data_IF_378596887291
#
_entry.id   IF_378596887291
#
_cell.length_a   1.000
_cell.length_b   1.000
_cell.length_c   1.000
_cell.angle_alpha   90.00
_cell.angle_beta   90.00
_cell.angle_gamma   90.00
#
_symmetry.space_group_name_H-M   'P 1'
#
loop_
_entity.id
_entity.type
_entity.pdbx_description
1 polymer ?
#
# COMPACT_ATOMS: atom_id res chain seq x y z
N UNK A 1 2.03 6.94 15.83
CA UNK A 1 2.17 5.52 16.30
C UNK A 1 1.06 5.21 17.30
N UNK A 2 1.41 5.88 18.62
CA UNK A 2 0.21 5.79 19.63
C UNK A 2 -0.92 6.24 19.25
N UNK A 3 -1.47 7.06 18.40
CA UNK A 3 -2.61 6.87 18.00
C UNK A 3 -3.20 5.85 17.46
N UNK A 4 -2.59 5.51 16.27
CA UNK A 4 -2.73 4.31 15.65
C UNK A 4 -2.96 2.40 16.14
N UNK A 5 -1.80 2.45 17.57
CA UNK A 5 -2.16 1.28 18.34
C UNK A 5 -2.80 1.55 18.88
N UNK A 6 -3.38 2.74 19.49
CA UNK A 6 -5.01 2.55 20.37
C UNK A 6 -5.79 2.77 20.08
N UNK A 7 -5.74 2.56 18.45
CA UNK A 7 -7.18 2.39 17.35
C UNK A 7 -7.24 1.02 17.08
N UNK A 8 -6.84 0.14 17.62
CA UNK A 8 -6.36 -1.30 17.20
C UNK A 8 -5.20 -1.35 15.66
N UNK A 9 -4.60 -0.57 15.81
CA UNK A 9 -3.76 -0.61 14.31
C UNK A 9 -2.62 -1.56 15.23
N UNK A 10 -2.25 -2.44 14.32
CA UNK A 10 -0.94 -3.81 15.08
C UNK A 10 0.00 -3.66 14.37
N UNK A 11 -0.24 -3.42 12.32
CA UNK A 11 0.77 -3.60 11.25
C UNK A 11 1.79 -2.32 11.12
N UNK A 12 2.78 -2.20 11.13
CA UNK A 12 3.24 -1.10 11.03
C UNK A 12 4.99 -0.87 10.09
N UNK A 13 4.60 -0.56 9.00
CA UNK A 13 6.15 -0.69 7.99
C UNK A 13 7.18 0.67 8.14
N UNK A 14 8.73 -0.10 8.01
CA UNK A 14 9.98 0.50 7.71
C UNK A 14 11.01 0.09 7.00
N UNK A 15 11.18 0.73 6.04
CA UNK A 15 12.46 0.02 5.22
C UNK A 15 13.82 0.71 5.74
N UNK A 16 14.76 0.10 5.45
CA UNK A 16 16.46 0.42 5.88
C UNK A 16 16.55 1.89 5.22
N UNK A 17 16.33 2.42 3.89
CA UNK A 17 16.64 3.25 2.95
C UNK A 17 15.60 4.55 3.23
N UNK A 18 14.62 4.13 4.57
CA UNK A 18 13.81 5.78 4.95
C UNK A 18 14.85 6.58 6.23
N UNK A 19 14.81 7.63 5.19
CA UNK A 19 15.60 8.58 5.90
C UNK A 19 16.82 7.75 6.40
N UNK A 20 17.45 6.60 5.61
CA UNK A 20 18.76 6.28 6.08
C UNK A 20 18.77 5.37 7.50
N UNK A 21 17.88 4.53 7.65
CA UNK A 21 18.25 3.97 8.82
C UNK A 21 17.52 4.54 9.75
N UNK A 22 17.19 5.86 9.99
CA UNK A 22 16.55 6.73 11.19
C UNK A 22 15.45 6.15 11.17
N UNK A 23 14.50 5.80 10.18
CA UNK A 23 13.18 5.60 10.44
C UNK A 23 12.82 4.28 11.20
N UNK A 24 13.46 3.30 11.37
CA UNK A 24 13.80 1.46 11.88
C UNK A 24 14.31 2.42 13.42
N UNK A 25 15.39 3.19 13.46
CA UNK A 25 15.50 3.49 14.91
C UNK A 25 14.53 4.34 15.66
N UNK A 26 14.02 5.23 15.03
CA UNK A 26 12.58 5.90 15.57
C UNK A 26 11.64 4.79 16.08
N UNK A 27 11.38 4.25 15.06
CA UNK A 27 10.26 3.07 15.59
C UNK A 27 10.46 2.15 16.56
N UNK A 28 11.73 1.71 16.34
CA UNK A 28 12.18 1.04 17.90
C UNK A 28 12.14 1.52 19.37
N UNK A 29 12.94 3.06 19.43
CA UNK A 29 12.88 3.40 20.61
C UNK A 29 11.68 3.91 20.68
N UNK A 30 10.33 3.99 20.27
CA UNK A 30 9.27 4.47 20.32
C UNK A 30 8.19 3.07 20.98
N UNK A 31 8.77 2.19 20.50
CA UNK A 31 8.40 0.59 20.70
C UNK A 31 8.90 0.45 22.18
N UNK A 32 9.80 0.53 22.30
CA UNK A 32 10.97 0.43 23.72
C UNK A 32 10.51 1.15 24.36
N UNK A 33 9.92 2.03 24.54
CA UNK A 33 9.50 3.39 25.12
C UNK A 33 8.13 3.65 25.91
N UNK A 34 7.76 2.42 25.00
CA UNK A 34 6.10 2.21 25.10
C UNK A 34 5.83 0.60 26.05
N UNK A 35 7.08 -0.19 26.05
CA UNK A 35 6.98 -1.17 25.99
C UNK A 35 6.05 -2.01 25.61
N UNK A 36 5.59 -1.66 24.79
CA UNK A 36 5.07 -2.96 23.90
C UNK A 36 5.66 -3.69 23.83
N UNK A 37 5.34 -5.27 23.66
CA UNK A 37 5.82 -6.45 23.27
C UNK A 37 6.50 -6.67 22.34
N UNK A 38 7.64 -5.99 21.46
CA UNK A 38 8.44 -5.65 20.83
C UNK A 38 9.80 -5.49 21.14
N UNK A 39 10.26 -6.20 22.01
CA UNK A 39 12.30 -6.01 21.87
C UNK A 39 12.39 -7.03 20.95
N UNK A 40 12.67 -6.26 19.72
CA UNK A 40 12.56 -6.97 18.81
C UNK A 40 13.80 -7.80 18.66
N UNK A 41 13.94 -8.91 18.17
CA UNK A 41 14.84 -9.73 18.02
C UNK A 41 14.58 -10.26 16.77
N UNK A 42 13.52 -10.17 16.15
CA UNK A 42 13.12 -10.22 15.09
C UNK A 42 12.19 -9.33 14.25
N UNK A 43 12.05 -9.21 13.11
CA UNK A 43 10.73 -9.10 12.04
C UNK A 43 9.44 -9.92 12.07
N UNK A 44 8.18 -9.32 12.09
CA UNK A 44 7.58 -10.39 11.83
C UNK A 44 7.37 -10.32 10.39
N UNK A 45 7.26 -9.67 9.08
CA UNK A 45 7.81 -9.66 7.59
C UNK A 45 8.56 -9.26 7.26
N UNK A 46 9.97 -9.57 6.84
CA UNK A 46 10.85 -9.10 5.79
C UNK A 46 10.48 -8.75 4.58
N UNK A 47 10.81 -7.65 3.59
CA UNK A 47 10.27 -7.48 2.42
C UNK A 47 11.50 -7.58 1.49
N UNK A 48 11.15 -7.85 0.54
CA UNK A 48 12.63 -7.19 -0.24
C UNK A 48 11.67 -6.79 -1.34
N UNK A 49 12.18 -5.01 -0.98
CA UNK A 49 11.70 -3.73 -1.52
C UNK A 49 11.52 -3.92 -2.82
N UNK A 50 12.04 -4.29 -4.10
CA UNK A 50 12.31 -4.27 -5.09
C UNK A 50 12.39 -5.77 -5.92
N UNK A 51 12.51 -5.94 -7.07
CA UNK A 51 12.96 -7.39 -8.05
C UNK A 51 14.78 -6.88 -8.05
N UNK A 52 15.42 -7.32 -7.99
CA UNK A 52 17.12 -7.76 -7.70
C UNK A 52 17.60 -8.27 -8.81
N UNK A 53 17.62 -7.50 -10.30
CA UNK A 53 17.77 -8.27 -11.85
C UNK A 53 19.41 -8.92 -11.85
N UNK A 54 20.07 -8.40 -10.77
CA UNK A 54 21.25 -8.99 -10.92
C UNK A 54 21.42 -10.59 -9.51
N UNK A 55 20.35 -10.51 -8.61
CA UNK A 55 20.81 -12.12 -7.74
C UNK A 55 19.68 -12.71 -8.73
N UNK A 56 20.42 -14.07 -8.67
CA UNK A 56 19.19 -15.49 -9.00
C UNK A 56 18.33 -15.35 -7.88
N UNK A 57 16.76 -16.01 -8.50
CA UNK A 57 16.06 -16.32 -7.40
C UNK A 57 16.19 -17.20 -6.76
N UNK A 58 16.80 -18.05 -7.33
CA UNK A 58 16.96 -19.03 -5.95
C UNK A 58 18.23 -18.69 -4.72
N UNK A 59 18.55 -17.42 -4.86
CA UNK A 59 19.41 -17.42 -4.04
C UNK A 59 19.36 -16.02 -2.68
N UNK A 60 18.34 -15.43 -3.72
CA UNK A 60 17.16 -14.72 -2.91
C UNK A 60 16.45 -15.78 -1.88
N UNK A 61 15.29 -16.58 -2.46
CA UNK A 61 14.57 -17.22 -1.70
C UNK A 61 14.99 -18.34 -0.31
N UNK A 62 16.87 -18.03 -1.05
CA UNK A 62 17.10 -19.29 0.10
C UNK A 62 17.92 -18.32 1.20
N UNK A 63 18.25 -17.06 0.65
CA UNK A 63 18.32 -15.90 1.87
C UNK A 63 17.19 -15.98 2.64
N UNK A 64 15.98 -15.47 2.10
CA UNK A 64 15.05 -15.24 2.92
C UNK A 64 14.72 -16.22 4.07
N UNK A 65 14.91 -17.69 3.18
CA UNK A 65 14.34 -18.81 4.22
C UNK A 65 15.52 -19.05 4.78
N UNK A 66 16.55 -18.59 5.12
CA UNK A 66 17.65 -18.64 5.93
C UNK A 66 17.68 -17.51 6.84
N UNK A 67 17.36 -16.73 6.99
CA UNK A 67 17.09 -15.34 7.86
C UNK A 67 15.63 -15.44 8.57
N UNK A 68 14.74 -16.37 8.09
CA UNK A 68 13.78 -17.13 8.75
C UNK A 68 13.97 -17.94 9.75
N UNK A 69 14.76 -19.53 9.37
CA UNK A 69 15.83 -19.67 10.29
C UNK A 69 16.27 -19.66 11.32
N UNK A 70 16.99 -18.46 11.02
CA UNK A 70 17.87 -18.00 12.29
C UNK A 70 16.61 -16.96 13.19
N UNK A 71 15.59 -17.31 13.01
CA UNK A 71 14.63 -16.38 13.99
C UNK A 71 14.42 -14.98 13.57
N UNK A 72 15.52 -14.31 12.70
CA UNK A 72 15.46 -13.07 12.46
C UNK A 72 14.35 -12.56 11.71
N UNK A 73 13.21 -13.12 11.35
CA UNK A 73 12.05 -12.65 11.09
C UNK A 73 10.91 -13.81 11.07
N UNK A 74 9.73 -13.74 11.15
CA UNK A 74 8.82 -15.28 11.13
C UNK A 74 8.58 -15.29 9.01
N UNK A 75 8.67 -13.90 8.50
CA UNK A 75 7.73 -14.21 7.21
C UNK A 75 8.85 -13.65 6.50
N UNK A 76 8.28 -13.58 5.16
CA UNK A 76 8.98 -12.87 3.82
C UNK A 76 8.14 -12.67 3.07
N UNK A 77 7.91 -11.67 2.38
CA UNK A 77 7.04 -11.15 0.91
C UNK A 77 8.26 -9.95 -0.33
N UNK A 78 7.25 -9.93 -0.82
CA UNK A 78 7.87 -9.49 -1.98
C UNK A 78 7.28 -7.33 -1.88
N UNK A 79 8.02 -6.86 -2.75
CA UNK A 79 7.20 -5.15 -2.93
C UNK A 79 7.87 -5.17 -4.14
N UNK A 80 6.63 -4.63 -5.36
CA UNK A 80 7.03 -4.12 -6.32
C UNK A 80 7.28 -5.46 -7.16
N UNK A 81 7.53 -6.37 -7.10
CA UNK A 81 7.22 -7.63 -8.18
C UNK A 81 6.61 -7.91 -9.12
N UNK A 82 6.68 -8.35 -10.14
CA UNK A 82 5.32 -8.65 -10.87
C UNK A 82 5.25 -10.23 -10.46
N UNK A 83 3.63 -10.39 -11.42
CA UNK A 83 2.77 -11.69 -10.78
C UNK A 83 3.97 -12.93 -11.10
N UNK A 84 4.84 -12.55 -12.64
CA UNK A 84 5.59 -13.64 -12.99
C UNK A 84 6.82 -14.07 -12.08
N UNK A 85 7.27 -12.87 -11.61
CA UNK A 85 8.42 -13.07 -9.97
C UNK A 85 8.18 -13.69 -9.06
N UNK A 86 6.91 -13.35 -8.39
CA UNK A 86 6.32 -13.84 -7.53
C UNK A 86 6.02 -14.91 -7.76
N UNK A 87 5.54 -15.93 -8.89
CA UNK A 87 5.43 -17.09 -8.63
C UNK A 87 6.61 -18.16 -9.52
N UNK A 88 7.92 -17.25 -9.55
CA UNK A 88 8.78 -17.51 -9.45
C UNK A 88 9.75 -18.17 -8.36
N UNK A 89 9.59 -17.37 -8.06
CA UNK A 89 10.05 -17.07 -6.42
C UNK A 89 9.29 -18.30 -5.30
N UNK A 90 7.71 -18.25 -5.75
CA UNK A 90 6.74 -19.62 -5.29
C UNK A 90 7.45 -20.77 -5.81
N UNK A 91 7.52 -21.16 -7.03
CA UNK A 91 8.31 -22.22 -7.45
C UNK A 91 9.72 -22.47 -7.54
N UNK A 92 10.52 -22.20 -7.29
CA UNK A 92 11.77 -22.30 -6.18
C UNK A 92 11.59 -22.90 -4.97
N UNK A 93 10.66 -21.86 -4.22
CA UNK A 93 10.46 -22.31 -3.16
C UNK A 93 10.10 -23.78 -2.49
N UNK A 94 9.20 -24.42 -3.72
CA UNK A 94 8.75 -25.67 -3.62
C UNK A 94 9.65 -26.27 -4.47
N UNK A 95 9.95 -26.65 -5.33
CA UNK A 95 11.73 -27.12 -5.86
C UNK A 95 12.60 -27.43 -5.01
N UNK A 96 12.82 -26.72 -3.99
CA UNK A 96 14.37 -26.88 -3.22
C UNK A 96 13.61 -26.69 -1.93
N UNK A 97 12.50 -26.80 -1.27
CA UNK A 97 11.81 -27.02 -0.01
C UNK A 97 12.03 -26.16 0.73
N UNK A 98 12.06 -24.70 0.39
CA UNK A 98 12.34 -23.72 0.99
C UNK A 98 10.84 -22.82 1.26
N UNK A 99 10.93 -21.74 2.23
CA UNK A 99 9.50 -20.93 2.66
C UNK A 99 9.58 -19.76 1.17
N UNK A 100 8.22 -19.81 1.15
CA UNK A 100 7.58 -19.22 -0.12
C UNK A 100 6.88 -17.87 0.37
N UNK A 101 7.38 -16.48 0.20
CA UNK A 101 6.83 -15.53 0.03
C UNK A 101 5.25 -15.53 1.03
N UNK A 102 4.36 -14.79 1.76
CA UNK A 102 3.47 -14.78 1.73
C UNK A 102 2.78 -13.58 1.94
N UNK A 103 3.02 -12.38 1.27
CA UNK A 103 2.39 -11.50 0.85
C UNK A 103 3.24 -10.20 -0.27
N UNK A 104 2.52 -9.56 -0.72
CA UNK A 104 2.99 -8.30 -1.94
C UNK A 104 2.92 -7.26 -1.35
N UNK A 105 3.59 -6.22 -1.12
CA UNK A 105 3.50 -4.70 -1.09
C UNK A 105 3.10 -4.22 -2.21
N UNK A 106 2.19 -3.52 -2.67
CA UNK A 106 1.86 -2.98 -3.88
C UNK A 106 1.28 -1.86 -3.98
N UNK A 107 1.00 -0.67 -4.62
CA UNK A 107 0.49 0.53 -4.98
C UNK A 107 -0.82 0.29 -5.16
N UNK A 108 -1.52 0.62 -4.56
CA UNK A 108 -3.18 0.86 -4.88
C UNK A 108 -3.96 1.85 -4.32
N UNK A 109 -4.38 2.64 -5.25
CA UNK A 109 -5.05 3.45 -5.16
C UNK A 109 -6.32 4.04 -6.48
N UNK A 110 -7.22 4.78 -5.95
CA UNK A 110 -7.73 5.54 -7.38
C UNK A 110 -7.25 5.03 -8.64
N UNK A 111 -5.90 5.90 -8.78
CA UNK A 111 -5.39 5.76 -10.16
C UNK A 111 -4.29 4.90 -10.18
N UNK A 112 -4.14 3.68 -9.49
CA UNK A 112 -3.20 2.79 -10.13
C UNK A 112 -4.06 1.25 -9.73
N UNK A 113 -4.75 0.57 -10.16
CA UNK A 113 -4.99 -0.42 -9.56
C UNK A 113 -5.15 -1.72 -10.46
N UNK A 114 -4.46 -2.24 -11.60
CA UNK A 114 -4.56 -3.11 -12.25
C UNK A 114 -3.73 -4.28 -11.87
N UNK A 115 -2.68 -4.07 -11.02
CA UNK A 115 -1.69 -5.16 -10.40
C UNK A 115 -3.07 -5.92 -9.34
N UNK A 116 -3.45 -4.83 -8.42
CA UNK A 116 -4.08 -5.58 -7.12
C UNK A 116 -5.66 -5.81 -7.17
N UNK A 117 -6.42 -5.03 -8.74
CA UNK A 117 -7.66 -5.99 -8.79
C UNK A 117 -7.60 -6.89 -9.44
N UNK A 118 -6.26 -7.32 -10.73
CA UNK A 118 -6.61 -8.50 -11.52
C UNK A 118 -5.06 -9.14 -11.35
N UNK A 119 -4.08 -8.58 -11.39
CA UNK A 119 -2.90 -9.69 -11.18
C UNK A 119 -2.82 -10.43 -9.48
N UNK A 120 -3.12 -10.04 -8.32
CA UNK A 120 -3.02 -10.60 -7.11
C UNK A 120 -4.17 -11.18 -6.99
N UNK A 121 -5.35 -11.18 -7.02
CA UNK A 121 -6.66 -12.35 -6.85
C UNK A 121 -6.20 -13.33 -7.22
N UNK A 122 -5.37 -13.71 -8.31
CA UNK A 122 -4.88 -14.97 -9.23
C UNK A 122 -3.93 -15.50 -8.11
N UNK A 123 -3.01 -15.10 -7.94
CA UNK A 123 -1.96 -15.37 -7.01
C UNK A 123 -2.48 -15.77 -5.85
N UNK A 124 -3.13 -14.66 -5.18
CA UNK A 124 -3.62 -15.48 -3.79
C UNK A 124 -4.78 -16.33 -3.92
N UNK A 125 -5.38 -16.98 -5.27
CA UNK A 125 -6.37 -18.23 -5.79
C UNK A 125 -5.10 -19.39 -5.69
N UNK A 126 -3.79 -19.02 -6.20
CA UNK A 126 -3.16 -20.00 -6.76
C UNK A 126 -1.79 -20.29 -5.61
N UNK A 127 -1.61 -19.60 -4.91
CA UNK A 127 -0.84 -19.68 -4.52
C UNK A 127 -0.82 -19.22 -2.85
N UNK A 128 -1.34 -18.82 -2.24
CA UNK A 128 -2.23 -17.86 -1.03
C UNK A 128 -1.08 -16.34 -0.66
N UNK A 129 -0.66 -16.21 -1.64
CA UNK A 129 0.34 -14.79 -1.80
C UNK A 129 -1.36 -13.54 -1.17
N UNK A 130 -0.85 -13.25 -0.09
CA UNK A 130 -1.80 -12.13 0.27
C UNK A 130 -1.54 -10.74 -0.28
N UNK A 131 -2.33 -9.62 -0.01
CA UNK A 131 -2.13 -8.40 -1.02
C UNK A 131 -2.04 -6.88 0.51
N UNK A 132 -0.72 -6.60 0.90
CA UNK A 132 -0.54 -5.04 1.63
C UNK A 132 -0.53 -4.16 0.68
N UNK A 133 -1.48 -3.36 0.63
CA UNK A 133 -1.45 -1.94 -0.26
C UNK A 133 -0.01 -1.11 0.60
N UNK A 134 -0.02 0.12 -0.68
CA UNK A 134 0.95 1.35 -0.02
C UNK A 134 0.47 2.40 -0.90
N UNK A 135 0.59 3.87 -0.40
CA UNK A 135 -0.14 4.74 -1.16
C UNK A 135 -1.14 4.88 -1.84
N UNK A 136 -2.36 4.79 -0.72
CA UNK A 136 -3.81 5.04 -0.94
C UNK A 136 -4.49 6.20 -1.68
N UNK A 137 -2.98 7.20 -1.09
CA UNK A 137 -3.32 8.47 -0.84
C UNK A 137 -2.79 9.21 -2.60
N UNK A 138 -2.02 8.23 -2.93
CA UNK A 138 -0.91 8.75 -3.85
C UNK A 138 0.09 9.58 -3.59
N UNK A 139 0.77 8.95 -2.71
CA UNK A 139 1.41 10.67 -1.89
C UNK A 139 0.78 11.43 -1.50
N UNK A 140 -0.05 12.12 -1.39
CA UNK A 140 -1.20 12.99 -1.23
C UNK A 140 -1.92 13.30 -2.55
N UNK A 141 -1.71 12.81 -3.07
CA UNK A 141 -2.87 14.07 -4.84
C UNK A 141 -3.61 13.44 -4.21
N UNK A 142 -4.52 12.22 -3.92
CA UNK A 142 -5.67 12.14 -3.35
C UNK A 142 -6.33 13.12 -2.51
N UNK A 143 -5.36 13.89 -1.41
CA UNK A 143 -6.43 14.46 -0.89
C UNK A 143 -6.93 16.22 -1.42
N UNK A 144 -6.81 15.95 -2.59
CA UNK A 144 -7.39 17.61 -3.33
C UNK A 144 -6.10 18.50 -3.30
N UNK A 145 -5.20 18.67 -1.80
CA UNK A 145 -4.63 19.95 -1.72
C UNK A 145 -3.53 20.34 -2.55
N UNK A 146 -3.22 20.03 -4.05
CA UNK A 146 -2.66 20.18 -4.84
C UNK A 146 -3.27 20.88 -6.12
N UNK A 147 -4.62 21.23 -5.83
CA UNK A 147 -5.93 21.86 -6.95
C UNK A 147 -4.95 23.16 -7.04
N UNK A 148 -4.67 23.67 -6.10
CA UNK A 148 -4.33 25.71 -6.35
C UNK A 148 -2.40 25.69 -6.01
N UNK A 149 -2.04 24.60 -6.62
CA UNK A 149 -0.58 24.66 -6.50
C UNK A 149 0.28 24.01 -5.68
N UNK A 150 1.18 23.62 -5.29
CA UNK A 150 1.91 22.93 -4.76
C UNK A 150 2.57 23.75 -3.34
N UNK A 151 1.55 23.09 -1.63
CA UNK A 151 2.05 23.71 -0.58
C UNK A 151 3.16 23.82 0.01
N UNK A 152 3.89 24.70 0.32
CA UNK A 152 5.34 24.57 0.70
C UNK A 152 5.32 23.16 1.97
N UNK A 153 4.42 23.02 2.56
CA UNK A 153 4.57 22.30 3.59
C UNK A 153 3.94 20.73 3.08
N UNK A 154 4.20 20.47 2.04
CA UNK A 154 3.58 19.08 1.23
C UNK A 154 4.67 18.35 0.77
N UNK A 155 4.16 16.85 0.71
CA UNK A 155 5.73 15.82 0.26
C UNK A 155 5.95 16.40 -1.16
N UNK A 156 5.42 17.63 -1.87
CA UNK A 156 5.55 17.39 -3.09
C UNK A 156 6.63 19.13 -3.25
N UNK A 157 6.45 19.62 -2.46
CA UNK A 157 8.12 20.60 -2.14
C UNK A 157 9.20 20.24 -1.70
N UNK A 158 9.33 18.86 -1.26
CA UNK A 158 10.77 18.45 -0.71
C UNK A 158 11.61 18.47 -1.75
N UNK A 159 12.90 18.55 -1.68
CA UNK A 159 13.91 18.33 -2.50
C UNK A 159 14.24 17.73 -3.03
N UNK A 160 13.46 15.84 -2.46
CA UNK A 160 13.91 14.31 -2.96
C UNK A 160 12.72 14.05 -3.41
N UNK A 161 11.83 14.92 -3.54
CA UNK A 161 10.75 14.27 -4.30
C UNK A 161 9.93 15.13 -5.59
N UNK A 162 10.98 16.20 -6.15
CA UNK A 162 10.89 16.70 -7.79
C UNK A 162 9.87 15.78 -8.70
N UNK A 163 10.32 14.40 -8.54
CA UNK A 163 9.30 13.71 -9.57
C UNK A 163 7.88 13.48 -9.32
N UNK A 164 7.74 13.98 -7.89
CA UNK A 164 6.22 14.16 -7.59
C UNK A 164 5.50 15.60 -7.95
N UNK A 165 6.23 16.46 -7.61
CA UNK A 165 5.88 17.69 -8.33
C UNK A 165 5.73 17.77 -10.25
N UNK A 166 6.52 17.07 -10.39
CA UNK A 166 6.97 17.21 -12.16
C UNK A 166 4.88 16.48 -12.44
N UNK A 167 5.22 14.95 -11.68
CA UNK A 167 3.79 14.10 -11.63
C UNK A 167 2.42 14.78 -11.69
N UNK A 168 2.94 16.14 -10.73
CA UNK A 168 1.29 16.62 -10.44
C UNK A 168 1.22 17.46 -11.48
N UNK A 169 2.06 18.25 -11.32
CA UNK A 169 2.02 19.58 -13.13
C UNK A 169 1.86 18.97 -14.25
N UNK A 170 2.14 17.62 -14.53
CA UNK A 170 1.92 17.31 -15.48
C UNK A 170 0.42 17.38 -16.19
N UNK A 171 -0.02 16.90 -17.47
CA UNK A 171 -1.01 16.64 -18.52
C UNK A 171 -2.21 15.37 -17.39
N UNK A 172 -1.23 14.67 -16.80
CA UNK A 172 -2.00 13.30 -16.83
C UNK A 172 -2.46 14.10 -14.89
N UNK A 173 -1.66 14.42 -14.31
CA UNK A 173 -1.50 15.03 -12.97
C UNK A 173 -2.66 15.61 -12.90
N UNK A 174 -2.95 16.64 -14.06
CA UNK A 174 -4.56 17.77 -14.35
C UNK A 174 -5.71 17.46 -14.42
N UNK A 175 -5.37 16.12 -14.74
CA UNK A 175 -6.54 15.67 -14.99
C UNK A 175 -7.00 14.51 -14.54
N UNK A 176 -5.96 13.68 -13.45
CA UNK A 176 -6.37 13.35 -12.13
C UNK A 176 -7.06 14.85 -11.12
N UNK A 177 -6.66 15.88 -11.11
CA UNK A 177 -7.20 17.00 -10.37
C UNK A 177 -8.80 16.72 -10.58
N UNK A 178 -9.12 16.82 -11.90
CA UNK A 178 -10.27 17.00 -12.23
C UNK A 178 -11.30 16.12 -11.64
N UNK A 179 -10.62 14.67 -12.16
CA UNK A 179 -11.40 13.92 -11.23
C UNK A 179 -11.54 13.94 -9.82
N UNK A 180 -10.36 14.27 -8.98
CA UNK A 180 -10.78 14.54 -8.14
C UNK A 180 -11.77 15.61 -7.38
N UNK A 181 -12.22 16.33 -8.32
CA UNK A 181 -13.19 17.07 -7.68
C UNK A 181 -14.73 16.63 -7.92
N UNK A 182 -14.79 15.92 -9.39
CA UNK A 182 -16.11 14.84 -9.20
C UNK A 182 -16.25 13.86 -7.78
N UNK A 183 -15.30 13.50 -7.39
CA UNK A 183 -15.12 12.17 -6.66
C UNK A 183 -15.47 13.22 -5.03
N UNK A 184 -15.03 14.35 -5.06
CA UNK A 184 -15.42 15.26 -3.60
C UNK A 184 -16.84 15.67 -4.05
N UNK A 185 -17.78 15.60 -4.53
CA UNK A 185 -19.10 15.64 -4.52
C UNK A 185 -19.56 14.15 -3.75
N UNK A 186 -19.24 12.89 -4.47
CA UNK A 186 -19.79 11.44 -3.47
C UNK A 186 -19.08 11.63 -2.07
N UNK A 187 -17.92 12.35 -2.13
CA UNK A 187 -17.21 12.33 -0.06
C UNK A 187 -18.11 12.85 0.41
N UNK A 188 -18.88 14.47 -0.26
CA UNK A 188 -19.57 15.59 0.56
C UNK A 188 -21.02 14.59 0.30
N UNK A 189 -21.73 14.03 -0.41
CA UNK A 189 -22.69 13.57 -0.52
C UNK A 189 -22.71 12.32 1.15
N UNK A 190 -21.52 11.45 0.88
CA UNK A 190 -21.84 10.15 1.85
C UNK A 190 -21.38 11.04 3.52
N UNK A 191 -20.87 12.03 3.54
CA UNK A 191 -20.33 12.54 4.85
C UNK A 191 -19.12 12.51 4.95
N UNK A 192 -17.76 12.42 4.86
CA UNK A 192 -16.79 11.89 4.34
C UNK A 192 -15.89 12.98 3.60
N UNK A 193 -14.72 12.91 4.02
CA UNK A 193 -13.34 13.55 3.05
C UNK A 193 -12.99 12.63 2.66
N UNK A 194 -12.33 13.25 1.42
CA UNK A 194 -11.69 12.47 -0.06
C UNK A 194 -10.73 11.40 0.37
N UNK A 195 -10.25 11.59 1.19
CA UNK A 195 -8.71 10.91 1.75
C UNK A 195 -9.73 9.74 2.55
N UNK A 196 -10.67 9.92 3.66
CA UNK A 196 -11.34 8.73 3.61
C UNK A 196 -12.20 7.94 2.72
N UNK A 197 -13.12 8.38 2.00
CA UNK A 197 -13.53 7.94 0.79
C UNK A 197 -12.59 6.80 -0.24
N UNK A 198 -11.37 7.65 -0.27
CA UNK A 198 -10.30 6.67 -1.11
C UNK A 198 -9.41 5.56 -0.19
N UNK A 199 -8.98 5.75 1.06
CA UNK A 199 -8.74 4.80 2.19
C UNK A 199 -9.44 3.72 1.70
N UNK A 200 -11.40 4.00 2.36
CA UNK A 200 -12.74 3.23 2.46
C UNK A 200 -12.53 2.25 1.21
N UNK A 201 -12.33 3.20 0.10
CA UNK A 201 -12.63 2.68 -1.73
C UNK A 201 -11.35 1.27 -1.48
N UNK A 202 -10.03 1.74 -1.12
CA UNK A 202 -8.99 0.55 -1.14
C UNK A 202 -9.56 -0.76 -0.41
N UNK A 203 -9.93 -0.32 0.71
CA UNK A 203 -10.42 -1.88 1.90
C UNK A 203 -11.30 -2.30 1.35
N UNK A 204 -12.13 -2.00 0.21
CA UNK A 204 -13.67 -2.75 -0.25
C UNK A 204 -13.36 -3.70 -0.77
N UNK A 205 -12.39 -3.97 -1.38
CA UNK A 205 -11.78 -4.97 -1.75
C UNK A 205 -10.90 -6.15 -0.83
N UNK A 206 -11.26 -7.01 -0.91
CA UNK A 206 -11.67 -8.64 0.17
C UNK A 206 -10.48 -9.05 -0.38
N UNK A 207 -9.80 -8.98 -1.52
CA UNK A 207 -8.13 -9.39 -1.90
C UNK A 207 -7.29 -8.60 -1.04
N UNK A 208 -7.56 -7.25 -0.29
CA UNK A 208 -6.54 -6.36 -0.20
C UNK A 208 -6.56 -6.92 2.11
N UNK A 209 -5.82 -7.47 2.01
CA UNK A 209 -5.25 -7.82 3.39
C UNK A 209 -5.01 -6.69 4.58
N UNK A 210 -4.55 -5.45 3.91
CA UNK A 210 -3.70 -4.23 4.53
C UNK A 210 -4.15 -3.28 3.99
N UNK A 211 -3.89 -2.01 4.57
CA UNK A 211 -3.66 -0.73 3.33
C UNK A 211 -2.87 0.49 4.41
N UNK A 212 -1.46 0.18 3.94
CA UNK A 212 -0.42 1.27 4.89
C UNK A 212 -0.61 2.62 4.59
N UNK A 213 -1.25 3.22 5.53
CA UNK A 213 -1.44 4.66 6.13
C UNK A 213 0.32 5.44 5.93
N UNK A 214 0.01 6.56 5.37
CA UNK A 214 0.85 7.79 5.62
C UNK A 214 0.30 8.75 5.64
N UNK A 215 0.83 9.19 7.41
CA UNK A 215 0.33 10.60 7.76
C UNK A 215 1.81 11.76 8.28
N UNK A 216 1.77 12.88 7.80
CA UNK A 216 3.10 13.66 8.34
C UNK A 216 2.10 14.49 9.62
N UNK A 217 0.99 14.09 9.98
CA UNK A 217 0.35 14.86 11.15
C UNK A 217 -0.29 14.29 11.90
N UNK A 218 -0.38 13.86 13.33
CA UNK A 218 -1.35 13.52 13.72
C UNK A 218 -3.36 13.71 13.51
N UNK A 219 -3.94 14.59 13.07
CA UNK A 219 -4.78 15.17 12.18
C UNK A 219 -5.26 14.37 11.03
N UNK A 220 -3.89 14.46 10.34
CA UNK A 220 -4.31 13.11 9.40
C UNK A 220 -4.61 11.78 9.54
N UNK A 221 -3.46 11.61 10.51
CA UNK A 221 -3.77 9.80 10.83
C UNK A 221 -5.08 9.57 11.29
N UNK A 222 -5.60 10.52 12.32
CA UNK A 222 -6.84 10.26 12.87
C UNK A 222 -7.92 10.56 11.78
N UNK A 223 -7.88 11.38 11.04
CA UNK A 223 -8.78 11.44 9.54
C UNK A 223 -8.72 10.32 8.67
N UNK A 224 -7.59 9.81 8.35
CA UNK A 224 -7.44 8.35 7.49
C UNK A 224 -7.38 7.38 8.51
N UNK A 225 -7.60 7.42 9.57
CA UNK A 225 -8.34 5.96 10.49
C UNK A 225 -9.95 5.97 10.62
N UNK A 226 -10.44 7.01 10.46
CA UNK A 226 -11.66 7.27 10.27
C UNK A 226 -12.96 6.86 9.40
N UNK A 227 -11.97 6.35 8.26
CA UNK A 227 -12.19 5.57 6.81
C UNK A 227 -12.77 4.41 6.91
N UNK A 228 -12.67 3.61 8.07
CA UNK A 228 -13.29 2.33 7.91
C UNK A 228 -15.04 2.61 8.36
N UNK A 229 -15.76 3.69 8.82
CA UNK A 229 -16.62 4.61 9.55
C UNK A 229 -17.55 4.41 7.99
N UNK A 230 -16.88 4.45 6.73
CA UNK A 230 -17.32 4.42 5.52
C UNK A 230 -17.53 3.60 4.32
N UNK A 231 -16.38 2.46 5.07
CA UNK A 231 -16.58 1.03 4.55
C UNK A 231 -18.22 0.53 3.84
N UNK A 232 -18.92 0.62 5.12
CA UNK A 232 -20.40 0.37 4.61
C UNK A 232 -20.82 0.87 3.57
N UNK A 233 -20.45 1.67 3.37
CA UNK A 233 -21.31 2.84 2.52
C UNK A 233 -20.33 2.67 1.35
N UNK A 234 -19.85 1.84 0.90
CA UNK A 234 -19.38 1.71 -0.49
C UNK A 234 -19.96 0.14 -1.03
N UNK A 235 -21.45 0.91 -1.49
CA UNK A 235 -22.27 0.12 -2.02
C UNK A 235 -21.84 -0.04 -3.47
N UNK A 236 -22.62 -1.02 -4.27
CA UNK A 236 -22.02 -1.09 -5.87
C UNK A 236 -22.74 -0.26 -6.30
N UNK A 237 -23.80 0.94 -6.18
CA UNK A 237 -24.06 1.86 -6.59
C UNK A 237 -22.58 2.86 -6.19
N UNK A 238 -22.05 3.18 -5.45
CA UNK A 238 -20.86 3.93 -5.10
C UNK A 238 -19.78 3.97 -6.23
N UNK A 239 -19.40 2.64 -5.95
CA UNK A 239 -18.53 1.85 -6.74
C UNK A 239 -18.33 2.31 -7.97
N UNK A 240 -19.77 1.79 -8.65
CA UNK A 240 -19.88 2.51 -10.01
C UNK A 240 -19.81 4.19 -10.52
N UNK A 241 -20.62 4.65 -9.43
CA UNK A 241 -20.32 6.41 -9.66
C UNK A 241 -19.15 6.26 -9.73
N UNK A 242 -18.27 6.14 -8.73
CA UNK A 242 -16.66 6.30 -8.62
C UNK A 242 -16.00 5.81 -9.82
N UNK A 243 -16.17 4.62 -10.44
CA UNK A 243 -15.58 3.68 -11.49
C UNK A 243 -15.82 4.90 -12.93
N UNK A 244 -17.14 5.31 -13.02
CA UNK A 244 -17.14 6.58 -14.33
C UNK A 244 -17.12 7.41 -14.16
N UNK A 245 -16.67 8.26 -12.96
CA UNK A 245 -15.33 9.67 -13.13
C UNK A 245 -14.16 8.90 -13.50
N UNK A 246 -13.59 7.57 -12.45
CA UNK A 246 -12.04 7.31 -12.99
C UNK A 246 -12.07 6.96 -14.40
N UNK A 247 -12.78 6.13 -15.11
CA UNK A 247 -12.84 5.79 -16.25
C UNK A 247 -11.52 4.63 -16.93
N UNK A 248 -11.00 3.83 -15.85
CA UNK A 248 -9.86 3.22 -15.22
C UNK A 248 -9.81 1.62 -14.64
N UNK A 249 -11.57 1.23 -15.12
CA UNK A 249 -11.54 -0.27 -13.99
C UNK A 249 -11.21 -1.20 -15.03
N UNK A 250 -10.03 -2.06 -14.38
CA UNK A 250 -9.21 -2.51 -14.96
C UNK A 250 -9.99 -3.65 -15.84
N UNK A 251 -9.54 -4.80 -16.86
CA UNK A 251 -10.60 -5.37 -17.80
C UNK A 251 -10.01 -6.65 -16.61
N UNK A 252 -11.52 -7.59 -15.96
CA UNK A 252 -11.10 -8.50 -15.81
C UNK A 252 -11.96 -10.15 -16.69
N UNK A 253 -10.95 -10.89 -16.81
CA UNK A 253 -11.21 -11.90 -17.49
C UNK A 253 -12.35 -12.80 -17.23
N UNK A 254 -13.01 -12.17 -15.73
CA UNK A 254 -14.33 -13.08 -15.60
C UNK A 254 -15.49 -12.73 -16.09
N UNK A 255 -14.93 -11.28 -17.04
CA UNK A 255 -16.60 -10.86 -17.34
C UNK A 255 -16.63 -10.66 -18.67
N UNK A 256 -15.74 -11.69 -19.40
CA UNK A 256 -16.32 -12.31 -20.78
C UNK A 256 -16.69 -13.46 -20.79
N UNK A 257 -16.79 -14.57 -20.05
CA UNK A 257 -17.79 -15.60 -18.99
C UNK A 257 -19.25 -15.88 -19.05
N UNK A 258 -19.73 -14.55 -18.62
CA UNK A 258 -20.85 -13.51 -18.58
C UNK A 258 -22.04 -13.50 -19.37
#
# INVERSE_FOLDING_TARGET
>A
MTIAYESGVNLFDTAEVYAAGKAEAILGNIIKKKSWRLQLEYVDVVFANRPDTNTPMEEIVRAMTYVINQGMSMYWGTSRWTAMEIMEAYSVARQFNLIPPVCEQSEYHLFQREKVEVQLPELYHKIGVGAMTWSPLACGIITGKYQNGIPETSRASMKSYQWLKEKIVSEDGRKQQAKLKELGHIAEKLGCTLPQLAVAWCLRNEGVSSVLLGSSSPEQLTENLGAIQFLPKMTSHVVSEIDHILENKPYSKKEYRS
#
